data_IF_595661485312
#
_entry.id   IF_595661485312
#
_cell.length_a   1.000
_cell.length_b   1.000
_cell.length_c   1.000
_cell.angle_alpha   90.00
_cell.angle_beta   90.00
_cell.angle_gamma   90.00
#
_symmetry.space_group_name_H-M   'P 1'
#
loop_
_entity.id
_entity.type
_entity.pdbx_description
1 polymer ?
#
# COMPACT_ATOMS: atom_id res chain seq x y z
N UNK A 1 -3.76 -8.23 5.14
CA UNK A 1 -4.25 -7.63 4.11
C UNK A 1 -3.91 -6.71 2.88
N UNK A 2 -3.33 -6.47 2.02
CA UNK A 2 -2.99 -5.27 1.14
C UNK A 2 -4.34 -5.18 0.23
N UNK A 3 -3.97 -3.51 0.70
CA UNK A 3 -5.52 -3.01 -0.36
C UNK A 3 -4.68 -1.25 -0.65
N UNK A 4 -5.43 -0.79 -1.79
CA UNK A 4 -5.19 0.27 -2.09
C UNK A 4 -6.27 0.49 -3.14
N UNK A 5 -6.32 1.81 -3.58
CA UNK A 5 -6.92 2.37 -4.78
C UNK A 5 -5.66 2.15 -5.91
N UNK A 6 -6.41 2.49 -7.11
CA UNK A 6 -6.18 1.52 -8.39
C UNK A 6 -5.00 2.15 -9.14
N UNK A 7 -4.23 3.83 -8.30
CA UNK A 7 -3.10 3.98 -8.82
C UNK A 7 -1.92 3.93 -7.94
N UNK A 8 -2.67 3.05 -6.72
CA UNK A 8 -1.53 2.22 -5.33
C UNK A 8 0.11 2.00 -6.21
N UNK A 9 0.24 1.60 -7.40
CA UNK A 9 1.31 0.91 -7.72
C UNK A 9 1.54 -0.49 -7.42
N UNK A 10 0.51 -1.23 -6.53
CA UNK A 10 0.32 -2.49 -5.92
C UNK A 10 1.14 -3.32 -6.60
N UNK A 11 1.12 -3.75 -7.76
CA UNK A 11 1.21 -4.90 -8.89
C UNK A 11 2.35 -4.47 -8.79
N UNK A 12 3.43 -3.12 -8.95
CA UNK A 12 4.58 -2.91 -8.95
C UNK A 12 5.79 -3.09 -7.62
N UNK A 13 4.68 -2.99 -6.67
CA UNK A 13 5.21 -3.04 -5.58
C UNK A 13 5.72 -4.54 -5.35
N UNK A 14 4.39 -5.62 -5.50
CA UNK A 14 4.77 -6.88 -5.60
C UNK A 14 5.55 -6.83 -6.21
N UNK A 15 5.79 -6.80 -7.39
CA UNK A 15 6.45 -7.84 -8.90
C UNK A 15 7.86 -7.07 -8.00
N UNK A 16 8.47 -6.00 -7.64
CA UNK A 16 9.59 -5.80 -7.22
C UNK A 16 10.30 -6.42 -6.01
N UNK A 17 9.21 -7.20 -5.54
CA UNK A 17 9.29 -7.36 -4.20
C UNK A 17 10.12 -8.80 -4.62
N UNK A 18 9.15 -9.78 -5.35
CA UNK A 18 9.40 -11.32 -5.51
C UNK A 18 10.28 -10.95 -7.15
N UNK A 19 10.73 -10.43 -7.32
CA UNK A 19 11.67 -10.42 -8.47
C UNK A 19 12.70 -9.23 -8.51
N UNK A 20 13.41 -9.14 -7.93
CA UNK A 20 14.17 -7.50 -7.25
C UNK A 20 15.09 -7.69 -8.29
N UNK A 21 15.85 -8.46 -9.23
CA UNK A 21 16.70 -8.94 -10.35
C UNK A 21 16.00 -8.84 -11.91
N UNK A 22 14.86 -9.06 -12.09
CA UNK A 22 14.50 -9.02 -13.06
C UNK A 22 14.20 -7.57 -13.90
N UNK A 23 15.04 -7.56 -14.61
CA UNK A 23 14.54 -6.07 -15.87
C UNK A 23 13.11 -7.18 -16.79
N UNK A 24 12.09 -6.00 -16.22
CA UNK A 24 10.57 -5.89 -17.10
C UNK A 24 10.34 -7.75 -17.63
N UNK A 25 9.72 -8.37 -16.59
CA UNK A 25 9.70 -9.67 -16.76
C UNK A 25 8.26 -9.09 -16.04
N UNK A 26 6.53 -8.56 -16.38
CA UNK A 26 5.30 -8.50 -15.81
C UNK A 26 4.75 -9.69 -15.02
N UNK A 27 5.30 -9.94 -13.85
CA UNK A 27 4.50 -10.49 -13.21
C UNK A 27 3.08 -10.49 -13.07
N UNK A 28 1.90 -10.99 -14.17
CA UNK A 28 1.12 -10.90 -13.98
C UNK A 28 0.27 -10.97 -12.75
N UNK A 29 -0.34 -9.75 -12.16
CA UNK A 29 -0.99 -9.81 -11.14
C UNK A 29 -2.63 -9.48 -11.89
N UNK A 30 -3.36 -10.27 -11.84
CA UNK A 30 -4.58 -9.94 -12.61
C UNK A 30 -5.01 -8.57 -12.39
N UNK A 31 -5.68 -7.69 -13.14
CA UNK A 31 -6.11 -6.36 -12.62
C UNK A 31 -7.34 -6.49 -12.00
N UNK A 32 -7.70 -6.21 -11.24
CA UNK A 32 -8.71 -5.98 -9.98
C UNK A 32 -10.22 -5.77 -10.74
N UNK A 33 -11.09 -7.12 -11.16
CA UNK A 33 -12.09 -6.72 -12.27
C UNK A 33 -13.20 -5.90 -11.56
N UNK A 34 -13.50 -4.99 -12.09
CA UNK A 34 -14.41 -3.60 -12.20
C UNK A 34 -15.63 -3.73 -11.59
N UNK A 35 -15.74 -5.27 -10.88
CA UNK A 35 -17.63 -5.65 -10.27
C UNK A 35 -17.45 -5.52 -8.73
N UNK A 36 -18.60 -4.87 -8.58
CA UNK A 36 -19.17 -4.86 -6.77
C UNK A 36 -18.08 -4.54 -5.75
N UNK A 37 -16.92 -3.70 -5.84
CA UNK A 37 -15.96 -3.70 -5.48
C UNK A 37 -15.90 -3.31 -3.77
N UNK A 38 -17.10 -2.87 -3.66
CA UNK A 38 -16.76 -2.57 -1.78
C UNK A 38 -17.26 -3.76 -1.19
N UNK A 39 -18.58 -4.68 -1.49
CA UNK A 39 -19.19 -5.82 -1.03
C UNK A 39 -18.27 -6.87 -0.42
N UNK A 40 -17.50 -7.47 -1.70
CA UNK A 40 -16.46 -8.55 -1.77
C UNK A 40 -15.38 -8.38 -0.99
N UNK A 41 -14.67 -7.14 -1.30
CA UNK A 41 -13.56 -6.91 -0.18
C UNK A 41 -14.06 -6.36 1.03
N UNK A 42 -14.70 -6.00 1.33
CA UNK A 42 -15.60 -5.73 2.88
C UNK A 42 -15.59 -7.44 3.78
N UNK A 43 -15.89 -8.22 2.73
CA UNK A 43 -15.88 -9.71 3.50
C UNK A 43 -14.82 -9.61 3.78
N UNK A 44 -13.99 -9.79 2.44
CA UNK A 44 -12.36 -9.76 3.02
C UNK A 44 -11.51 -9.45 4.42
N UNK A 45 -12.55 -8.04 4.72
CA UNK A 45 -11.73 -7.28 5.99
C UNK A 45 -11.96 -8.32 7.36
N UNK A 46 -12.77 -9.54 7.07
CA UNK A 46 -13.54 -9.82 8.48
C UNK A 46 -11.81 -11.00 9.30
N UNK A 47 -11.13 -10.99 8.40
CA UNK A 47 -10.12 -11.82 8.97
C UNK A 47 -8.97 -11.63 9.23
N UNK A 48 -8.67 -10.42 8.42
CA UNK A 48 -6.97 -9.78 8.86
C UNK A 48 -6.54 -9.40 10.10
N UNK A 49 -5.23 -9.90 10.32
CA UNK A 49 -4.86 -8.95 11.50
C UNK A 49 -3.88 -7.71 11.58
N UNK A 50 -3.84 -7.43 10.07
CA UNK A 50 -3.11 -6.06 10.08
C UNK A 50 -3.52 -5.37 8.80
N UNK A 51 -3.61 -4.57 8.30
CA UNK A 51 -4.19 -3.72 6.92
C UNK A 51 -2.66 -3.27 6.87
N UNK A 52 -2.39 -3.52 5.27
CA UNK A 52 -1.22 -2.78 4.89
C UNK A 52 -1.91 -1.86 3.39
N UNK A 53 -2.06 -0.27 3.42
CA UNK A 53 -3.16 0.31 2.56
C UNK A 53 -2.09 1.28 2.23
N UNK A 54 -1.96 0.87 0.72
CA UNK A 54 -1.15 1.46 -0.34
C UNK A 54 -2.30 2.58 -1.31
N UNK A 55 -1.26 3.57 -1.16
CA UNK A 55 -2.17 4.90 -1.94
C UNK A 55 -0.91 4.96 -2.76
N UNK A 56 -1.69 6.17 -4.02
CA UNK A 56 -0.40 6.88 -4.69
C UNK A 56 -0.11 8.14 -3.82
N UNK A 57 1.46 7.99 -3.31
CA UNK A 57 1.47 9.31 -3.06
C UNK A 57 1.34 10.52 -3.16
N UNK A 58 0.57 10.94 -4.46
CA UNK A 58 -0.18 11.90 -4.88
C UNK A 58 -1.00 12.77 -4.44
N UNK A 59 -1.85 11.49 -3.79
CA UNK A 59 -3.37 11.07 -3.88
C UNK A 59 -4.06 11.68 -2.24
N UNK A 60 -4.37 12.43 -1.83
CA UNK A 60 -5.10 12.60 -0.35
C UNK A 60 -6.20 12.53 -0.25
N UNK A 61 -7.04 12.13 -1.27
CA UNK A 61 -8.34 11.97 -1.47
C UNK A 61 -9.16 10.59 -1.04
N UNK A 62 -7.97 9.85 -2.15
CA UNK A 62 -7.95 8.18 -1.72
C UNK A 62 -7.49 8.13 -0.65
N UNK A 63 -6.19 8.17 -0.51
CA UNK A 63 -5.74 7.74 1.37
C UNK A 63 -6.83 8.24 2.17
N UNK A 64 -6.92 8.82 2.29
CA UNK A 64 -9.01 9.43 3.06
C UNK A 64 -9.92 8.07 3.23
N UNK A 65 -10.32 8.21 1.87
CA UNK A 65 -11.43 6.97 1.60
C UNK A 65 -11.16 5.79 2.23
N UNK A 66 -9.74 5.25 1.43
CA UNK A 66 -9.40 4.24 2.16
C UNK A 66 -8.93 4.04 3.81
N UNK A 67 -8.62 4.86 4.28
CA UNK A 67 -8.36 4.39 5.98
C UNK A 67 -9.81 4.58 6.47
N UNK A 68 -10.77 5.37 6.03
CA UNK A 68 -11.85 5.08 6.58
C UNK A 68 -12.49 4.25 6.31
N UNK A 69 -12.50 3.54 5.39
CA UNK A 69 -13.19 2.46 4.99
C UNK A 69 -12.81 1.04 5.68
N UNK A 70 -11.48 0.92 5.83
CA UNK A 70 -10.46 0.63 7.22
C UNK A 70 -11.54 0.95 8.26
N UNK A 71 -10.90 1.19 8.82
CA UNK A 71 -11.27 2.11 10.00
C UNK A 71 -12.72 1.47 10.76
N UNK A 72 -13.81 2.10 9.76
CA UNK A 72 -15.43 1.41 9.73
C UNK A 72 -15.29 0.01 9.64
N UNK A 73 -14.44 -0.90 8.94
CA UNK A 73 -14.90 -2.49 8.84
C UNK A 73 -14.38 -3.33 9.71
N UNK A 74 -12.92 -2.48 10.66
CA UNK A 74 -11.99 -3.13 11.19
C UNK A 74 -11.42 -2.27 12.48
N UNK A 75 -11.73 -1.35 12.86
CA UNK A 75 -11.63 -0.05 13.80
C UNK A 75 -10.01 -0.63 14.62
N UNK A 76 -10.48 -1.85 15.53
CA UNK A 76 -9.42 -2.40 16.07
C UNK A 76 -7.86 -2.86 15.68
N UNK A 77 -8.02 -3.10 13.87
CA UNK A 77 -6.95 -3.90 13.28
C UNK A 77 -5.98 -2.58 12.93
N UNK A 78 -5.09 -2.97 13.36
CA UNK A 78 -3.70 -1.87 13.36
C UNK A 78 -3.93 -2.11 11.66
N UNK A 79 -2.92 -0.75 11.29
CA UNK A 79 -3.34 -0.22 9.44
C UNK A 79 -1.35 0.41 9.79
N UNK A 80 -0.78 0.14 8.37
CA UNK A 80 0.41 0.71 7.82
C UNK A 80 -0.46 1.42 6.77
N UNK A 81 0.56 2.66 6.92
CA UNK A 81 0.02 3.11 5.51
C UNK A 81 1.15 3.42 4.66
N UNK A 82 1.21 3.80 3.19
CA UNK A 82 2.16 3.76 2.49
C UNK A 82 1.96 4.33 0.96
N UNK A 83 3.14 5.36 1.00
CA UNK A 83 2.69 6.03 -0.12
C UNK A 83 4.01 5.81 -1.10
N UNK A 84 2.77 4.93 -2.64
CA UNK A 84 3.91 4.38 -3.70
C UNK A 84 4.22 5.32 -4.21
N UNK A 85 5.00 5.49 -5.15
CA UNK A 85 5.92 6.66 -6.07
C UNK A 85 7.03 5.97 -6.81
N UNK A 86 6.90 6.35 -8.32
CA UNK A 86 7.98 5.85 -8.94
C UNK A 86 9.01 6.58 -9.02
N UNK A 87 8.86 8.05 -9.52
CA UNK A 87 9.59 9.31 -9.02
C UNK A 87 9.52 10.12 -8.08
N UNK A 88 10.78 10.45 -7.55
CA UNK A 88 10.70 11.37 -6.22
C UNK A 88 9.91 12.47 -6.18
N UNK A 89 8.34 12.81 -5.76
CA UNK A 89 8.06 14.22 -5.64
C UNK A 89 8.02 14.57 -4.70
N UNK A 90 7.67 15.74 -4.67
CA UNK A 90 7.73 16.34 -2.70
C UNK A 90 6.29 16.50 -2.22
N UNK A 91 6.85 16.58 -0.89
CA UNK A 91 5.80 16.93 0.68
C UNK A 91 5.74 15.43 0.94
N UNK A 92 6.08 15.06 2.41
CA UNK A 92 6.17 13.99 2.59
C UNK A 92 5.56 14.25 4.48
N UNK A 93 4.90 15.82 4.50
CA UNK A 93 4.77 16.25 5.61
C UNK A 93 3.03 16.07 5.46
N UNK A 94 2.44 16.15 4.66
CA UNK A 94 0.85 15.65 5.09
C UNK A 94 0.35 14.88 5.31
N UNK A 95 1.05 14.16 4.25
CA UNK A 95 0.77 12.30 4.49
C UNK A 95 0.69 11.63 6.06
N UNK A 96 1.87 12.16 6.61
CA UNK A 96 2.41 12.02 8.03
C UNK A 96 0.72 12.00 9.31
N UNK A 97 1.00 13.10 9.12
CA UNK A 97 -0.95 13.95 9.70
C UNK A 97 -1.92 13.07 9.01
N UNK A 98 -1.92 13.11 7.54
CA UNK A 98 -3.39 11.93 7.64
C UNK A 98 -3.36 10.50 8.09
N UNK A 99 -2.32 9.89 8.29
CA UNK A 99 -1.91 8.73 8.36
C UNK A 99 -2.67 8.52 10.08
N UNK A 100 -1.89 9.78 10.33
CA UNK A 100 -2.45 9.72 12.33
C UNK A 100 -3.77 9.65 12.69
N UNK A 101 -4.11 10.74 11.90
CA UNK A 101 -5.69 10.82 11.94
C UNK A 101 -6.87 10.19 12.07
N UNK A 102 -6.15 9.01 11.11
CA UNK A 102 -7.46 7.83 10.86
C UNK A 102 -6.50 6.92 11.29
N UNK A 103 -5.63 6.52 12.21
CA UNK A 103 -4.79 5.44 13.36
C UNK A 103 -4.10 4.59 12.48
N UNK A 104 -3.27 4.82 11.67
CA UNK A 104 -2.32 4.45 10.96
C UNK A 104 -0.98 4.13 11.81
N UNK A 105 -0.84 3.22 12.11
CA UNK A 105 0.16 3.13 13.19
C UNK A 105 1.55 4.01 12.79
N UNK A 106 1.78 4.08 11.38
CA UNK A 106 3.18 4.32 11.05
C UNK A 106 2.75 5.24 9.15
N UNK A 107 3.34 5.86 8.82
CA UNK A 107 3.33 5.87 7.30
C UNK A 107 4.97 5.93 6.50
N UNK A 108 4.76 5.12 5.61
CA UNK A 108 6.28 4.82 5.16
C UNK A 108 6.16 5.44 3.51
N UNK A 109 6.97 6.06 2.79
CA UNK A 109 7.27 6.04 1.60
C UNK A 109 7.93 5.22 0.61
N UNK A 110 7.32 4.86 -0.60
CA UNK A 110 8.20 3.43 -1.01
C UNK A 110 8.18 4.06 -2.50
N UNK A 111 9.16 3.92 -3.20
CA UNK A 111 9.88 3.93 -4.28
C UNK A 111 9.18 2.40 -4.49
N UNK A 112 8.83 1.94 -5.53
CA UNK A 112 8.45 0.76 -6.16
C UNK A 112 9.55 0.10 -7.24
N UNK A 113 10.17 0.93 -7.72
CA UNK A 113 11.03 0.56 -8.44
C UNK A 113 12.33 0.17 -7.54
N UNK A 114 12.41 0.27 -6.36
CA UNK A 114 13.63 0.33 -5.49
C UNK A 114 13.58 -0.93 -4.62
N UNK A 115 13.77 -1.96 -5.13
CA UNK A 115 13.86 -3.45 -4.62
C UNK A 115 14.67 -2.83 -2.52
N UNK A 116 15.72 -1.93 -2.04
CA UNK A 116 15.42 -1.83 -1.07
C UNK A 116 14.68 -0.94 -0.37
N UNK A 117 13.77 0.13 -0.92
CA UNK A 117 12.51 0.88 -0.53
C UNK A 117 11.66 -0.58 -0.31
N UNK A 118 11.01 -1.74 -1.20
CA UNK A 118 10.05 -2.16 -1.14
C UNK A 118 10.43 -3.08 -0.10
N UNK A 119 11.77 -3.89 0.20
CA UNK A 119 11.91 -4.24 1.39
C UNK A 119 11.97 -4.16 3.11
N UNK A 120 12.16 -2.39 2.90
CA UNK A 120 12.05 -2.00 3.87
C UNK A 120 10.30 -1.95 4.53
N UNK A 121 9.66 -1.90 3.48
CA UNK A 121 7.81 -1.79 3.67
C UNK A 121 7.30 -3.61 3.82
N UNK A 122 7.94 -4.63 3.55
CA UNK A 122 7.57 -5.24 3.38
C UNK A 122 8.41 -6.69 4.53
N UNK A 123 9.38 -5.94 5.19
CA UNK A 123 9.84 -6.69 5.89
C UNK A 123 11.09 -7.44 5.81
N UNK A 124 11.96 -7.29 4.66
CA UNK A 124 12.47 -8.36 3.96
C UNK A 124 14.23 -7.25 4.41
N UNK A 125 14.89 -7.33 5.18
CA UNK A 125 16.24 -6.89 5.33
C UNK A 125 16.89 -8.41 4.82
N UNK A 126 17.59 -8.03 3.32
CA UNK A 126 18.44 -8.65 2.70
C UNK A 126 19.56 -7.91 3.59
N UNK A 127 20.22 -8.41 4.37
CA UNK A 127 21.88 -8.32 4.61
C UNK A 127 22.56 -8.88 4.29
N UNK A 128 23.07 -7.75 3.45
CA UNK A 128 24.19 -7.81 2.55
C UNK A 128 25.66 -8.48 3.31
N UNK A 129 25.65 -9.38 3.19
CA UNK A 129 26.87 -10.29 3.39
C UNK A 129 27.68 -10.28 2.37
#
# INVERSE_FOLDING_TARGET
MVIGDTAALKSEMINTFINPTSSRKHAYIPKGAHYSRNTVRQQSYRYPDAFLVLTNKTSTVEMKNLLAEVSRARPDAPRLLIGTFQNPAEDEKIHTTVAALFGAVKYLDCNVQGPKSVGTVLGHHQEST
#
